data_IF_870055111362
#
_entry.id   IF_870055111362
#
_cell.length_a   1.000
_cell.length_b   1.000
_cell.length_c   1.000
_cell.angle_alpha   90.00
_cell.angle_beta   90.00
_cell.angle_gamma   90.00
#
_symmetry.space_group_name_H-M   'P 1'
#
loop_
_entity.id
_entity.type
_entity.pdbx_description
1 polymer ?
#
# COMPACT_ATOMS: atom_id res chain seq x y z
N UNK A 1 13.12 19.74 -6.81
CA UNK A 1 11.68 19.38 -8.05
C UNK A 1 11.55 20.73 -8.97
N UNK A 2 11.06 20.74 -10.14
CA UNK A 2 11.10 21.74 -10.87
C UNK A 2 9.34 21.95 -10.33
N UNK A 3 8.58 23.35 -11.06
CA UNK A 3 7.37 23.94 -11.09
C UNK A 3 5.97 22.37 -11.73
N UNK A 4 7.24 22.20 -12.72
CA UNK A 4 6.36 21.33 -13.24
C UNK A 4 6.01 19.81 -12.72
N UNK A 5 7.23 19.25 -12.22
CA UNK A 5 6.88 18.06 -11.33
C UNK A 5 5.77 18.25 -10.23
N UNK A 6 5.69 19.32 -9.19
CA UNK A 6 4.61 20.09 -8.47
C UNK A 6 3.04 19.87 -8.78
N UNK A 7 2.96 20.06 -9.82
CA UNK A 7 1.56 20.69 -10.14
C UNK A 7 1.01 19.20 -10.95
N UNK A 8 1.66 18.15 -11.47
CA UNK A 8 1.23 16.59 -11.65
C UNK A 8 0.75 15.94 -10.24
N UNK A 9 1.38 16.22 -9.44
CA UNK A 9 1.57 15.93 -7.90
C UNK A 9 0.42 15.93 -7.30
N UNK A 10 -0.06 17.64 -7.43
CA UNK A 10 -1.54 18.05 -6.93
C UNK A 10 -2.54 17.54 -7.79
N UNK A 11 -2.58 17.59 -9.04
CA UNK A 11 -3.43 16.73 -10.04
C UNK A 11 -3.50 15.34 -9.55
N UNK A 12 -2.86 14.67 -9.46
CA UNK A 12 -2.83 13.37 -8.81
C UNK A 12 -3.65 12.90 -7.86
N UNK A 13 -2.96 13.88 -6.52
CA UNK A 13 -3.99 13.97 -5.46
C UNK A 13 -5.58 14.07 -5.25
N UNK A 14 -5.91 15.37 -6.06
CA UNK A 14 -7.27 15.67 -6.16
C UNK A 14 -8.14 14.22 -7.15
N UNK A 15 -7.38 14.19 -8.13
CA UNK A 15 -7.98 12.41 -8.84
C UNK A 15 -7.96 11.30 -7.74
N UNK A 16 -7.45 11.02 -6.52
CA UNK A 16 -7.34 10.30 -5.78
C UNK A 16 -7.68 10.67 -4.43
N UNK A 17 -8.58 11.59 -3.73
CA UNK A 17 -8.60 12.36 -2.46
C UNK A 17 -10.17 12.64 -2.94
N UNK A 18 -11.07 11.85 -1.60
CA UNK A 18 -12.49 12.35 -1.65
C UNK A 18 -12.76 13.25 -0.55
N UNK A 19 -12.94 14.66 -0.93
CA UNK A 19 -13.23 15.30 -0.04
C UNK A 19 -14.18 15.50 1.30
N UNK A 20 -15.37 14.27 0.81
CA UNK A 20 -16.80 14.21 1.72
C UNK A 20 -16.20 13.04 2.67
N UNK A 21 -15.51 12.01 2.19
CA UNK A 21 -14.59 11.40 2.95
C UNK A 21 -14.06 11.73 4.04
N UNK A 22 -13.05 12.75 3.94
CA UNK A 22 -12.30 13.65 4.48
C UNK A 22 -12.95 14.29 5.40
N UNK A 23 -13.60 15.42 5.12
CA UNK A 23 -14.25 16.18 6.35
C UNK A 23 -15.01 15.29 6.99
N UNK A 24 -15.72 14.43 6.81
CA UNK A 24 -16.63 13.44 7.76
C UNK A 24 -15.58 12.61 8.46
N UNK A 25 -14.47 11.97 7.93
CA UNK A 25 -13.89 11.54 9.07
C UNK A 25 -12.82 12.29 10.23
N UNK A 26 -12.60 13.69 9.67
CA UNK A 26 -11.45 14.55 10.04
C UNK A 26 -12.61 15.79 10.89
N UNK A 27 -13.67 15.73 12.08
CA UNK A 27 -14.07 16.50 12.23
C UNK A 27 -13.69 17.79 12.38
N UNK A 28 -12.12 18.07 12.90
CA UNK A 28 -11.38 19.56 13.24
C UNK A 28 -11.02 20.17 11.91
N UNK A 29 -10.99 18.93 10.84
CA UNK A 29 -11.27 19.66 9.52
C UNK A 29 -12.44 20.80 8.92
N UNK A 30 -13.15 19.92 9.04
CA UNK A 30 -14.65 20.62 9.05
C UNK A 30 -15.24 21.23 9.97
N UNK A 31 -15.05 21.64 11.03
CA UNK A 31 -15.15 23.16 11.83
C UNK A 31 -14.22 23.97 11.58
N UNK A 32 -12.77 23.49 10.79
CA UNK A 32 -11.46 24.50 10.63
C UNK A 32 -12.07 25.27 8.95
N UNK A 33 -12.99 24.61 8.35
CA UNK A 33 -13.79 25.39 7.39
C UNK A 33 -12.57 25.40 6.24
N UNK A 34 -11.56 24.48 6.34
CA UNK A 34 -10.13 24.50 5.94
C UNK A 34 -10.32 23.81 4.31
N UNK A 35 -9.55 24.12 3.27
CA UNK A 35 -9.92 23.22 1.77
C UNK A 35 -8.71 21.72 2.37
N UNK A 36 -10.00 20.53 1.98
CA UNK A 36 -9.04 19.25 2.67
C UNK A 36 -8.20 18.89 1.88
N UNK A 37 -7.93 19.06 0.56
CA UNK A 37 -6.85 18.67 -0.73
C UNK A 37 -5.68 19.43 -0.06
N UNK A 38 -5.52 20.81 -0.10
CA UNK A 38 -4.77 21.59 0.65
C UNK A 38 -4.19 21.42 2.02
N UNK A 39 -5.10 20.55 2.80
CA UNK A 39 -4.82 20.28 4.37
C UNK A 39 -3.81 19.11 4.39
N UNK A 40 -4.60 18.36 3.56
CA UNK A 40 -4.04 17.07 3.11
C UNK A 40 -2.40 17.15 2.59
N UNK A 41 -1.91 17.48 1.44
CA UNK A 41 -0.74 18.04 1.15
C UNK A 41 0.05 18.75 1.71
N UNK A 42 -0.45 19.99 2.85
CA UNK A 42 0.86 20.40 3.69
C UNK A 42 0.97 19.52 5.03
N UNK A 43 -0.62 18.64 5.83
CA UNK A 43 -0.74 18.80 7.00
C UNK A 43 -1.09 17.19 7.10
N UNK A 44 -2.07 16.50 6.33
CA UNK A 44 -2.66 15.58 6.73
C UNK A 44 -1.60 14.16 6.16
N UNK A 45 -1.03 14.02 5.46
CA UNK A 45 -0.09 13.40 5.36
C UNK A 45 0.53 12.55 6.36
N UNK A 46 1.23 14.15 6.98
CA UNK A 46 2.43 13.64 8.13
C UNK A 46 1.60 13.21 9.18
N UNK A 47 0.07 13.66 9.40
CA UNK A 47 -1.04 13.29 10.40
C UNK A 47 -0.96 11.69 10.63
N UNK A 48 -0.56 11.11 9.14
CA UNK A 48 -1.44 9.76 8.97
C UNK A 48 -2.32 9.75 8.31
N UNK A 49 -3.27 10.75 8.21
CA UNK A 49 -4.56 10.55 7.60
C UNK A 49 -4.96 9.97 6.20
N UNK A 50 -6.04 9.64 6.48
CA UNK A 50 -6.41 8.64 4.97
C UNK A 50 -7.30 9.96 4.03
N UNK A 51 -6.66 10.25 2.88
CA UNK A 51 -7.57 11.08 1.34
C UNK A 51 -8.61 10.59 1.41
N UNK A 52 -8.85 9.30 1.27
CA UNK A 52 -10.23 8.44 0.82
C UNK A 52 -10.38 7.14 1.80
N UNK A 53 -11.20 6.33 2.11
CA UNK A 53 -11.63 4.93 2.40
C UNK A 53 -11.24 4.04 2.09
N UNK A 54 -10.32 3.85 0.84
CA UNK A 54 -9.47 2.98 0.23
C UNK A 54 -8.26 3.17 0.78
N UNK A 55 -7.79 4.10 1.21
CA UNK A 55 -6.16 4.35 1.22
C UNK A 55 -5.91 4.09 2.78
N UNK A 56 -5.56 3.09 3.77
CA UNK A 56 -4.63 3.37 4.43
C UNK A 56 -3.14 3.49 5.26
N UNK A 57 -3.24 4.80 5.50
CA UNK A 57 -1.92 5.64 5.94
C UNK A 57 -1.17 4.78 6.29
N UNK A 58 -1.64 4.22 7.79
CA UNK A 58 -0.74 3.47 8.70
C UNK A 58 -0.16 2.44 8.40
N UNK A 59 -1.06 1.56 7.51
CA UNK A 59 -0.32 0.56 7.17
C UNK A 59 0.54 0.67 6.11
N UNK A 60 0.35 1.59 5.14
CA UNK A 60 1.55 2.55 4.04
C UNK A 60 2.42 2.79 4.49
N UNK A 61 2.55 3.53 5.91
CA UNK A 61 3.68 4.05 6.49
C UNK A 61 4.70 2.54 7.13
N UNK A 62 3.68 1.51 7.75
CA UNK A 62 4.09 0.88 8.33
C UNK A 62 5.73 -0.23 7.10
N UNK A 63 4.65 -0.51 5.89
CA UNK A 63 5.24 -1.34 5.03
C UNK A 63 6.66 -0.53 4.44
N UNK A 64 6.21 0.81 3.84
CA UNK A 64 7.49 1.43 3.32
C UNK A 64 7.88 2.38 3.40
N UNK A 65 7.55 3.07 4.63
CA UNK A 65 8.69 4.09 5.62
C UNK A 65 9.20 3.29 6.79
N UNK A 66 10.53 3.34 6.17
CA UNK A 66 11.77 2.95 7.14
C UNK A 66 12.51 3.22 8.52
N UNK A 67 12.51 4.69 8.47
CA UNK A 67 12.95 5.99 9.19
C UNK A 67 12.98 7.29 9.26
N UNK A 68 11.58 7.60 9.56
CA UNK A 68 11.12 8.66 9.62
C UNK A 68 11.47 10.00 8.84
N UNK A 69 11.99 9.73 7.77
CA UNK A 69 12.78 10.76 6.76
C UNK A 69 11.09 11.12 5.60
N UNK A 70 10.08 11.82 5.97
CA UNK A 70 9.11 12.32 4.92
C UNK A 70 9.65 12.26 3.47
N UNK A 71 8.44 11.39 2.81
CA UNK A 71 7.81 11.91 1.74
C UNK A 71 6.34 11.51 1.70
N UNK A 72 5.35 12.13 1.64
CA UNK A 72 3.47 11.98 1.13
C UNK A 72 3.51 11.06 0.13
N UNK A 73 2.38 10.98 -0.89
CA UNK A 73 2.80 10.40 -1.84
C UNK A 73 3.62 11.26 -2.62
N UNK A 74 4.32 12.38 -2.56
CA UNK A 74 5.38 12.65 -3.26
C UNK A 74 6.90 11.80 -3.27
N UNK A 75 6.85 11.05 -2.64
CA UNK A 75 8.50 9.60 -2.03
C UNK A 75 7.45 8.70 -2.96
N UNK A 76 6.00 8.18 -2.91
CA UNK A 76 5.35 7.71 -3.80
C UNK A 76 5.85 7.84 -4.79
N UNK A 77 5.96 9.22 -5.63
CA UNK A 77 5.68 9.21 -7.09
C UNK A 77 6.79 9.38 -7.11
N UNK A 78 8.63 9.55 -6.26
CA UNK A 78 9.99 9.93 -6.99
C UNK A 78 10.63 8.59 -7.08
N UNK A 79 9.97 7.13 -6.28
CA UNK A 79 11.10 6.07 -6.18
C UNK A 79 10.75 5.22 -6.70
N UNK A 80 9.79 5.50 -8.10
CA UNK A 80 9.41 4.44 -9.20
C UNK A 80 7.83 3.57 -9.10
N UNK A 81 6.99 4.37 -9.48
CA UNK A 81 5.88 3.39 -10.31
C UNK A 81 5.72 1.57 -10.08
N UNK A 82 6.55 0.71 -9.24
CA UNK A 82 6.19 -0.52 -9.29
C UNK A 82 5.02 -0.93 -7.89
N UNK A 83 4.89 -0.03 -7.02
CA UNK A 83 4.17 -0.56 -6.22
C UNK A 83 2.51 0.42 -5.49
N UNK A 84 2.31 1.45 -6.08
CA UNK A 84 0.64 2.30 -5.30
C UNK A 84 0.25 3.23 -6.36
N UNK A 85 0.67 2.98 -7.75
CA UNK A 85 -0.12 3.30 -8.69
C UNK A 85 -1.61 2.14 -8.72
N UNK A 86 -1.93 1.68 -7.73
CA UNK A 86 -3.31 0.96 -8.18
C UNK A 86 -4.31 1.85 -7.39
N UNK A 87 -5.60 1.80 -8.67
CA UNK A 87 -7.05 2.35 -8.31
C UNK A 87 -7.64 1.01 -6.90
N UNK A 88 -6.93 0.37 -6.58
CA UNK A 88 -7.44 -0.90 -5.58
C UNK A 88 -6.73 -0.43 -3.95
N UNK A 89 -8.25 -0.26 -2.96
CA UNK A 89 -7.47 -0.79 -1.75
C UNK A 89 -7.02 -1.70 -1.26
N UNK A 90 -6.18 -2.11 0.16
CA UNK A 90 -5.56 -2.93 0.62
C UNK A 90 -6.88 -4.12 0.42
N UNK A 91 -7.93 -3.87 0.53
CA UNK A 91 -9.02 -5.09 0.52
C UNK A 91 -9.22 -5.61 -0.90
N UNK A 92 -9.18 -4.81 -1.99
CA UNK A 92 -9.47 -4.87 -3.50
C UNK A 92 -8.23 -5.90 -3.56
N UNK A 93 -6.70 -5.26 -3.40
CA UNK A 93 -5.65 -6.46 -3.64
C UNK A 93 -5.93 -7.54 -3.18
N UNK A 94 -6.37 -7.71 -1.62
CA UNK A 94 -6.45 -8.56 -1.26
C UNK A 94 -7.30 -9.57 -1.99
N UNK A 95 -8.30 -9.12 -1.87
CA UNK A 95 -9.54 -9.84 -2.60
C UNK A 95 -8.85 -10.44 -4.21
N UNK A 96 -8.45 -9.76 -5.11
CA UNK A 96 -7.79 -10.16 -6.12
C UNK A 96 -6.53 -11.10 -6.30
N UNK A 97 -6.19 -11.49 -5.19
CA UNK A 97 -4.73 -12.57 -5.04
C UNK A 97 -5.77 -13.55 -4.55
N UNK A 98 -7.03 -13.61 -3.37
CA UNK A 98 -7.76 -14.78 -3.06
C UNK A 98 -8.35 -15.43 -4.65
N UNK A 99 -9.18 -13.95 -5.50
CA UNK A 99 -9.86 -14.69 -6.02
C UNK A 99 -9.04 -15.49 -7.46
N UNK A 100 -7.94 -14.68 -7.56
CA UNK A 100 -6.39 -15.55 -8.64
C UNK A 100 -5.92 -16.91 -7.93
N UNK A 101 -6.58 -17.09 -6.41
CA UNK A 101 -5.65 -18.06 -6.25
C UNK A 101 -4.15 -18.16 -5.94
N UNK A 102 -3.76 -16.94 -6.34
CA UNK A 102 -1.99 -16.58 -5.37
C UNK A 102 -1.83 -16.48 -4.10
N UNK A 103 -3.12 -16.01 -3.54
CA UNK A 103 -2.63 -16.13 -1.69
C UNK A 103 -4.08 -16.58 -1.20
N UNK A 104 -3.94 -17.64 -0.07
CA UNK A 104 -5.06 -18.53 0.71
C UNK A 104 -4.53 -18.34 2.06
N UNK A 105 -5.52 -17.69 2.85
CA UNK A 105 -5.37 -17.48 4.63
C UNK A 105 -4.84 -18.75 4.93
N UNK A 106 -5.80 -20.02 4.26
CA UNK A 106 -5.81 -21.17 5.20
C UNK A 106 -4.29 -22.06 5.00
N UNK A 107 -3.84 -22.08 3.46
CA UNK A 107 -2.34 -22.21 2.96
C UNK A 107 -1.48 -21.56 3.92
N UNK A 108 -1.55 -20.37 3.78
CA UNK A 108 -0.81 -19.18 4.51
C UNK A 108 -0.37 -19.77 5.94
N UNK A 109 -1.61 -20.10 6.86
CA UNK A 109 -1.64 -20.06 8.27
C UNK A 109 -1.08 -21.36 8.59
N UNK A 110 -1.54 -22.07 7.91
CA UNK A 110 -1.24 -23.61 8.11
C UNK A 110 0.62 -24.02 7.07
N UNK A 111 0.85 -23.31 6.82
CA UNK A 111 2.07 -23.21 6.18
C UNK A 111 2.86 -22.43 7.51
N UNK A 112 2.98 -21.60 7.55
CA UNK A 112 3.25 -20.48 8.90
C UNK A 112 2.76 -20.57 10.33
N UNK A 113 3.05 -21.27 11.47
CA UNK A 113 2.72 -21.46 12.42
C UNK A 113 3.07 -20.53 13.33
N UNK A 114 3.95 -20.06 12.94
CA UNK A 114 4.21 -18.33 13.80
C UNK A 114 3.58 -17.63 13.51
N UNK A 115 2.95 -17.12 12.15
CA UNK A 115 1.53 -16.10 12.11
C UNK A 115 0.49 -16.59 12.71
N UNK A 116 0.21 -18.02 12.62
CA UNK A 116 -1.03 -18.36 13.20
C UNK A 116 -0.82 -18.16 14.36
N UNK A 117 0.14 -18.63 15.62
CA UNK A 117 0.07 -18.05 16.96
C UNK A 117 0.01 -17.33 17.20
N UNK A 118 0.55 -15.84 16.38
CA UNK A 118 0.81 -14.66 16.56
C UNK A 118 -1.19 -13.95 16.11
N UNK A 119 -2.01 -14.49 15.51
CA UNK A 119 -3.32 -13.99 15.58
C UNK A 119 -3.19 -12.58 14.26
N UNK A 120 -1.72 -12.29 13.66
CA UNK A 120 -1.68 -11.27 12.78
C UNK A 120 -2.61 -11.47 11.20
N UNK A 121 -3.00 -10.47 10.79
CA UNK A 121 -3.81 -11.01 9.79
C UNK A 121 -2.50 -11.31 8.55
N UNK A 122 -2.86 -12.51 8.03
CA UNK A 122 -1.80 -13.47 6.98
C UNK A 122 -1.85 -12.47 6.09
N UNK A 123 -2.09 -11.63 5.19
CA UNK A 123 -2.29 -11.21 3.72
C UNK A 123 -1.17 -9.47 4.03
N UNK A 124 -1.36 -9.18 5.30
CA UNK A 124 -0.89 -8.20 5.91
C UNK A 124 0.55 -8.37 6.56
N UNK A 125 0.44 -9.81 7.36
CA UNK A 125 2.08 -10.45 7.49
C UNK A 125 2.70 -10.81 5.83
N UNK A 126 2.30 -11.12 5.32
CA UNK A 126 3.24 -11.56 3.79
C UNK A 126 3.42 -10.09 3.08
N UNK A 127 2.52 -9.18 2.89
CA UNK A 127 3.09 -8.68 2.37
C UNK A 127 3.70 -7.45 3.27
N UNK A 128 3.94 -7.47 4.49
CA UNK A 128 5.12 -7.08 5.23
C UNK A 128 6.48 -7.82 5.26
N UNK A 129 6.42 -8.73 5.62
CA UNK A 129 7.25 -9.43 5.95
C UNK A 129 7.46 -10.99 5.39
N UNK A 130 6.44 -11.61 4.71
CA UNK A 130 6.54 -13.28 4.59
C UNK A 130 7.11 -13.01 3.15
N UNK A 131 7.16 -12.16 1.87
CA UNK A 131 7.87 -12.33 0.55
C UNK A 131 9.41 -11.90 1.03
N UNK A 132 9.69 -11.35 2.04
CA UNK A 132 11.27 -10.96 2.18
C UNK A 132 11.97 -12.41 2.68
N UNK A 133 11.02 -12.90 3.75
CA UNK A 133 11.52 -14.56 4.45
C UNK A 133 10.80 -15.47 3.28
N UNK A 134 10.81 -15.05 1.87
CA UNK A 134 10.83 -16.35 1.21
C UNK A 134 9.82 -17.04 1.45
N UNK A 135 8.80 -17.00 1.98
CA UNK A 135 7.51 -18.08 2.61
C UNK A 135 6.48 -17.70 0.97
N UNK A 136 5.84 -18.82 0.52
CA UNK A 136 4.80 -18.84 -0.29
C UNK A 136 3.53 -18.71 0.29
N UNK A 137 2.72 -17.81 -0.62
CA UNK A 137 1.41 -16.91 -0.44
C UNK A 137 0.10 -18.09 -0.50
N UNK A 138 0.46 -18.73 -1.53
CA UNK A 138 -0.62 -20.07 -2.12
C UNK A 138 0.38 -20.98 -2.37
N UNK A 139 -0.40 -22.45 -1.88
CA UNK A 139 0.03 -23.67 -3.20
C UNK A 139 0.24 -22.91 -4.98
N UNK A 140 -0.23 -22.46 -5.44
CA UNK A 140 -0.42 -21.99 -6.84
C UNK A 140 0.66 -20.35 -7.23
N UNK A 141 1.56 -19.98 -6.06
CA UNK A 141 2.48 -19.01 -6.32
C UNK A 141 3.32 -19.14 -5.12
N UNK A 142 4.64 -19.44 -6.42
CA UNK A 142 6.17 -19.56 -5.62
C UNK A 142 7.33 -18.27 -5.54
N UNK A 143 7.25 -17.47 -4.66
CA UNK A 143 7.98 -16.62 -4.09
C UNK A 143 9.00 -16.39 -4.67
N UNK A 144 9.86 -17.18 -4.93
CA UNK A 144 11.58 -17.48 -4.88
C UNK A 144 11.07 -17.31 -6.57
N UNK A 145 10.48 -18.53 -6.74
CA UNK A 145 10.33 -18.79 -8.57
C UNK A 145 10.02 -17.14 -9.63
N UNK A 146 9.25 -16.84 -8.64
CA UNK A 146 8.66 -15.38 -9.37
C UNK A 146 9.05 -14.55 -9.58
N UNK A 147 10.20 -14.29 -8.53
CA UNK A 147 11.07 -13.41 -8.43
C UNK A 147 12.25 -12.83 -9.48
N UNK A 148 13.10 -14.54 -9.48
CA UNK A 148 14.00 -14.88 -10.01
C UNK A 148 13.41 -14.94 -11.58
N UNK A 149 12.71 -15.38 -11.91
CA UNK A 149 12.06 -15.66 -13.59
C UNK A 149 11.26 -14.06 -13.98
N UNK A 150 10.66 -13.68 -13.23
CA UNK A 150 9.92 -12.58 -13.60
C UNK A 150 10.26 -10.82 -13.21
N UNK A 151 10.96 -11.14 -12.44
CA UNK A 151 11.24 -9.74 -11.70
C UNK A 151 12.92 -9.19 -12.02
N UNK A 152 13.56 -10.11 -12.49
CA UNK A 152 14.98 -10.46 -12.72
C UNK A 152 15.85 -10.48 -11.36
N UNK A 153 15.17 -10.96 -10.79
CA UNK A 153 15.80 -11.51 -9.03
C UNK A 153 15.80 -10.40 -8.30
N UNK A 154 15.13 -9.35 -8.93
CA UNK A 154 14.87 -8.29 -7.88
C UNK A 154 14.23 -8.72 -6.36
N UNK A 155 14.91 -8.17 -5.01
CA UNK A 155 14.19 -8.53 -4.07
C UNK A 155 13.95 -7.14 -3.19
N UNK A 156 13.81 -5.99 -4.03
CA UNK A 156 13.40 -5.03 -3.47
C UNK A 156 11.95 -4.61 -3.47
N UNK A 157 10.61 -5.89 -3.97
CA UNK A 157 9.40 -5.25 -4.20
C UNK A 157 8.68 -7.00 -4.02
N UNK A 158 7.70 -6.65 -3.71
CA UNK A 158 6.58 -7.76 -3.54
C UNK A 158 6.35 -8.83 -4.61
N UNK A 159 6.86 -9.74 -5.30
CA UNK A 159 6.29 -10.31 -6.13
C UNK A 159 4.94 -10.72 -6.90
N UNK A 160 4.04 -10.68 -5.14
CA UNK A 160 2.85 -11.45 -5.24
C UNK A 160 2.01 -10.10 -5.69
N UNK A 161 2.41 -8.75 -5.29
CA UNK A 161 2.08 -7.71 -5.82
C UNK A 161 2.32 -7.17 -7.59
N UNK A 162 3.73 -6.93 -7.82
CA UNK A 162 4.21 -7.64 -8.94
C UNK A 162 2.93 -8.24 -9.59
N UNK A 163 2.85 -9.37 -9.57
CA UNK A 163 1.94 -10.62 -10.25
C UNK A 163 0.70 -9.81 -10.47
N UNK A 164 -0.09 -8.96 -9.63
CA UNK A 164 -1.17 -8.97 -9.56
C UNK A 164 -1.27 -7.34 -10.91
N UNK A 165 -0.17 -6.60 -11.34
CA UNK A 165 -0.34 -5.23 -11.70
C UNK A 165 0.56 -5.65 -13.28
N UNK A 166 0.52 -6.39 -13.57
CA UNK A 166 1.28 -6.86 -15.03
C UNK A 166 -0.04 -7.79 -15.84
#
# INVERSE_FOLDING_TARGET
>A
MTIAENDLLIDYVKENFDPDYYVNRYPDIKKAGVDPVKHYLVFGYKENRNPNDKFDASWYKSVYIKNDTIPSIIDYLNKGKCFATTPYSFSDIKKMCIEKGVFSNEYYLASNPDVAASGYDPFKHYCKYGWKELRNPSDNFDNVWYTLNNMGGCFENNPLIHYIYR
#
